data_IF_775127592271
#
_entry.id   IF_775127592271
#
_cell.length_a   1.000
_cell.length_b   1.000
_cell.length_c   1.000
_cell.angle_alpha   90.00
_cell.angle_beta   90.00
_cell.angle_gamma   90.00
#
_symmetry.space_group_name_H-M   'P 1'
#
loop_
_entity.id
_entity.type
_entity.pdbx_description
1 polymer ?
#
# COMPACT_ATOMS: atom_id res chain seq x y z
N UNK A 1 48.07 13.20 -5.69
CA UNK A 1 47.55 14.62 -6.37
C UNK A 1 46.41 15.20 -6.28
N UNK A 2 45.97 16.11 -5.38
CA UNK A 2 44.96 17.02 -5.37
C UNK A 2 44.25 17.10 -6.95
N UNK A 3 42.79 16.88 -6.55
CA UNK A 3 42.09 16.34 -7.87
C UNK A 3 41.44 18.02 -7.96
N UNK A 4 42.50 19.25 -8.34
CA UNK A 4 42.14 20.40 -8.87
C UNK A 4 40.63 20.60 -9.85
N UNK A 5 39.37 20.27 -9.06
CA UNK A 5 38.21 20.27 -9.68
C UNK A 5 38.29 21.96 -8.83
N UNK A 6 38.03 23.13 -10.88
CA UNK A 6 38.24 24.53 -10.77
C UNK A 6 36.54 24.86 -9.79
N UNK A 7 36.65 25.51 -8.46
CA UNK A 7 35.75 26.03 -7.52
C UNK A 7 34.12 25.81 -8.33
N UNK A 8 34.05 26.61 -8.95
CA UNK A 8 32.66 26.63 -10.20
C UNK A 8 32.07 25.35 -10.37
N UNK A 9 32.74 23.92 -10.36
CA UNK A 9 32.01 22.79 -11.01
C UNK A 9 31.08 22.17 -9.47
N UNK A 10 31.64 22.65 -8.39
CA UNK A 10 31.33 21.90 -7.11
C UNK A 10 30.26 22.29 -7.16
N UNK A 11 30.10 23.79 -7.48
CA UNK A 11 28.43 24.66 -7.30
C UNK A 11 27.36 23.85 -7.98
N UNK A 12 27.97 22.95 -9.31
CA UNK A 12 26.58 22.46 -9.82
C UNK A 12 25.77 21.15 -9.37
N UNK A 13 25.01 20.40 -10.22
CA UNK A 13 24.34 19.58 -9.72
C UNK A 13 25.32 18.34 -10.72
N UNK A 14 25.67 16.82 -10.03
CA UNK A 14 26.06 16.17 -10.66
C UNK A 14 25.32 14.85 -10.37
N UNK A 15 25.03 13.79 -11.76
CA UNK A 15 24.74 12.70 -11.79
C UNK A 15 25.78 11.53 -11.09
N UNK A 16 25.18 10.31 -9.95
CA UNK A 16 25.95 9.86 -9.17
C UNK A 16 25.04 8.84 -9.64
N UNK A 17 26.01 7.27 -9.16
CA UNK A 17 25.22 5.90 -9.35
C UNK A 17 25.29 5.99 -7.17
N UNK A 18 24.62 5.39 -6.86
CA UNK A 18 24.30 4.59 -5.42
C UNK A 18 25.37 3.45 -5.74
N UNK A 19 26.42 3.05 -4.13
CA UNK A 19 27.28 2.13 -4.69
C UNK A 19 26.99 1.15 -3.52
N UNK A 20 26.43 2.21 -2.23
CA UNK A 20 26.08 1.17 -0.68
C UNK A 20 25.21 2.37 -0.19
N UNK A 21 23.99 1.17 0.73
CA UNK A 21 22.93 1.53 1.66
C UNK A 21 23.07 1.69 2.75
N UNK A 22 24.63 0.73 2.89
CA UNK A 22 25.25 0.22 4.31
C UNK A 22 25.63 1.34 5.14
N UNK A 23 24.62 1.76 5.60
CA UNK A 23 25.72 3.34 6.69
C UNK A 23 25.79 3.30 7.64
N UNK A 24 27.14 2.93 7.96
CA UNK A 24 28.03 2.92 9.05
C UNK A 24 27.32 3.92 10.30
N UNK A 25 26.56 4.61 10.18
CA UNK A 25 26.29 5.29 11.01
C UNK A 25 25.07 6.07 11.28
N UNK A 26 24.19 4.86 10.91
CA UNK A 26 23.02 4.73 10.41
C UNK A 26 22.49 6.23 10.46
N UNK A 27 22.54 6.99 9.67
CA UNK A 27 22.07 8.00 9.42
C UNK A 27 21.30 8.55 8.47
N UNK A 28 20.50 7.27 7.81
CA UNK A 28 20.33 6.90 6.14
C UNK A 28 21.02 7.35 4.97
N UNK A 29 22.09 7.34 4.87
CA UNK A 29 23.04 7.76 3.92
C UNK A 29 23.40 6.84 3.56
N UNK A 30 23.11 7.59 1.63
CA UNK A 30 23.92 6.15 1.07
C UNK A 30 25.23 6.94 0.47
N UNK A 31 25.98 6.02 -0.29
CA UNK A 31 27.58 5.60 -1.08
C UNK A 31 26.64 6.04 -2.20
N UNK A 32 27.56 7.23 -2.85
CA UNK A 32 27.58 7.21 -4.27
C UNK A 32 29.03 7.59 -4.74
N UNK A 33 28.78 7.21 -6.36
CA UNK A 33 29.96 7.33 -7.28
C UNK A 33 29.43 8.39 -7.99
N UNK A 34 30.10 9.48 -8.80
CA UNK A 34 30.03 10.65 -9.20
C UNK A 34 30.07 10.20 -11.03
N UNK A 35 29.43 9.97 -11.62
CA UNK A 35 29.35 9.82 -12.94
C UNK A 35 30.04 10.86 -13.83
N UNK A 36 30.15 12.38 -13.17
CA UNK A 36 30.82 13.28 -14.64
C UNK A 36 32.27 13.64 -13.65
N UNK A 37 32.58 13.23 -13.38
CA UNK A 37 34.36 13.65 -12.93
C UNK A 37 34.72 12.43 -13.52
N UNK A 38 35.59 11.59 -14.37
CA UNK A 38 36.59 10.85 -15.16
C UNK A 38 38.23 10.75 -14.21
N UNK A 39 38.10 9.25 -14.15
CA UNK A 39 39.87 9.42 -13.11
C UNK A 39 39.94 8.21 -12.66
N UNK A 40 40.65 7.36 -12.58
CA UNK A 40 41.53 6.50 -11.78
C UNK A 40 40.74 6.73 -9.82
N UNK A 41 40.23 7.86 -9.55
CA UNK A 41 39.58 7.68 -8.07
C UNK A 41 38.06 8.27 -8.38
N UNK A 42 37.17 7.32 -8.86
CA UNK A 42 36.01 7.98 -9.13
C UNK A 42 35.63 7.74 -7.13
N UNK A 43 35.44 9.30 -6.93
CA UNK A 43 35.62 9.42 -5.41
C UNK A 43 34.10 8.91 -5.34
N UNK A 44 34.08 7.86 -4.19
CA UNK A 44 32.89 7.13 -3.62
C UNK A 44 32.58 8.02 -2.16
N UNK A 45 31.34 9.10 -1.94
CA UNK A 45 31.06 9.60 -0.74
C UNK A 45 29.95 9.03 -0.01
N UNK A 46 29.93 9.41 1.15
CA UNK A 46 28.23 9.55 2.15
C UNK A 46 27.70 10.50 1.92
N UNK A 47 26.30 10.30 1.06
CA UNK A 47 25.62 11.46 0.60
C UNK A 47 24.69 11.22 2.00
N UNK A 48 23.96 13.02 2.20
CA UNK A 48 22.40 12.85 2.49
C UNK A 48 21.86 12.89 2.41
N UNK A 49 20.29 12.00 1.90
CA UNK A 49 19.42 12.37 1.38
C UNK A 49 18.19 13.06 1.97
N UNK A 50 18.36 13.75 0.70
CA UNK A 50 16.53 14.94 0.76
C UNK A 50 15.58 14.19 0.98
N UNK A 51 15.19 13.85 2.27
CA UNK A 51 13.77 13.27 2.01
C UNK A 51 12.80 14.61 2.05
N UNK A 52 11.38 14.59 1.66
CA UNK A 52 10.04 14.92 1.75
C UNK A 52 9.90 15.97 3.21
N UNK A 53 10.17 15.25 4.63
CA UNK A 53 10.20 15.39 5.78
C UNK A 53 11.49 14.59 6.52
N UNK A 54 12.06 14.99 7.57
CA UNK A 54 12.64 14.32 8.68
C UNK A 54 12.65 14.86 10.27
N UNK A 55 12.68 14.24 11.42
CA UNK A 55 12.47 14.54 12.57
C UNK A 55 12.83 13.46 13.46
N UNK A 56 13.12 13.82 14.79
CA UNK A 56 13.44 12.71 15.95
C UNK A 56 12.06 11.66 15.98
N UNK A 57 12.48 10.53 15.02
CA UNK A 57 12.21 9.26 14.85
C UNK A 57 10.86 9.26 14.15
N UNK A 58 10.55 10.17 13.05
CA UNK A 58 9.40 10.54 12.15
C UNK A 58 9.96 10.99 10.53
N UNK A 59 9.59 11.04 9.56
CA UNK A 59 9.48 11.37 8.34
C UNK A 59 9.15 10.41 7.42
N UNK A 60 9.38 10.55 6.20
CA UNK A 60 9.57 10.45 4.78
C UNK A 60 10.88 9.31 4.64
N UNK A 61 11.16 8.41 4.84
CA UNK A 61 11.72 6.91 4.29
C UNK A 61 11.77 6.71 3.29
N UNK A 62 12.06 7.39 2.09
CA UNK A 62 12.68 6.85 0.63
C UNK A 62 14.02 7.14 0.67
N UNK A 63 14.95 5.98 0.37
CA UNK A 63 16.09 6.01 0.34
C UNK A 63 16.60 5.18 -1.26
N UNK A 64 17.34 5.96 -2.12
CA UNK A 64 17.64 5.46 -3.31
C UNK A 64 18.38 3.89 -2.76
N UNK A 65 17.96 3.11 -3.83
CA UNK A 65 18.77 1.47 -3.34
C UNK A 65 20.23 1.46 -4.37
N UNK A 66 21.08 0.52 -4.43
CA UNK A 66 22.27 0.37 -5.03
C UNK A 66 22.25 -0.06 -6.54
N UNK A 67 22.87 0.80 -7.05
CA UNK A 67 22.77 0.84 -8.81
C UNK A 67 21.84 2.00 -9.10
N UNK A 68 20.96 2.58 -8.25
CA UNK A 68 20.17 3.99 -8.85
C UNK A 68 20.82 5.06 -9.02
N UNK A 69 20.33 5.67 -9.94
CA UNK A 69 21.20 6.80 -10.53
C UNK A 69 20.25 8.36 -9.82
N UNK A 70 21.51 9.04 -9.12
CA UNK A 70 20.67 10.21 -8.53
C UNK A 70 21.33 11.49 -8.88
N UNK A 71 20.53 12.49 -8.39
CA UNK A 71 21.15 13.87 -8.64
C UNK A 71 21.77 14.16 -6.95
N UNK A 72 23.08 14.86 -7.38
CA UNK A 72 24.12 14.95 -5.93
C UNK A 72 24.58 16.84 -6.25
N UNK A 73 23.87 17.25 -5.19
CA UNK A 73 24.62 18.50 -4.75
C UNK A 73 25.99 18.29 -3.43
N UNK A 74 26.39 19.46 -3.65
CA UNK A 74 27.59 19.44 -2.66
C UNK A 74 26.84 21.17 -1.99
N UNK A 75 26.72 21.36 -0.30
CA UNK A 75 26.52 22.61 0.35
C UNK A 75 27.41 23.06 0.37
N UNK A 76 26.89 24.36 0.09
CA UNK A 76 28.00 25.56 -0.41
C UNK A 76 29.29 25.33 -1.25
N UNK A 77 29.06 24.46 -2.29
CA UNK A 77 30.09 24.04 -3.29
C UNK A 77 31.06 23.04 -1.92
N UNK A 78 31.13 22.57 -0.98
CA UNK A 78 31.68 21.68 0.05
C UNK A 78 31.64 20.40 -0.29
N UNK A 79 32.86 19.78 -0.86
CA UNK A 79 32.79 18.37 -1.45
C UNK A 79 32.53 17.75 -0.29
N UNK A 80 32.86 17.73 0.77
CA UNK A 80 32.52 17.04 2.22
C UNK A 80 31.29 16.98 2.40
N UNK A 81 30.44 17.64 1.95
CA UNK A 81 28.90 17.67 2.57
C UNK A 81 27.85 17.58 1.07
N UNK A 82 27.88 16.13 0.59
CA UNK A 82 27.09 15.76 -0.49
C UNK A 82 25.54 15.65 0.32
N UNK A 83 24.85 16.07 -0.62
CA UNK A 83 23.17 15.78 -0.15
C UNK A 83 22.67 15.37 -2.07
N UNK A 84 22.22 14.38 -1.70
CA UNK A 84 21.06 13.25 -2.65
C UNK A 84 19.74 14.36 -2.50
N UNK A 85 19.62 14.86 -3.79
CA UNK A 85 18.56 15.78 -4.59
C UNK A 85 17.45 15.05 -4.91
N UNK A 86 17.76 14.19 -4.99
CA UNK A 86 16.24 13.31 -5.80
C UNK A 86 17.33 11.97 -6.70
N UNK A 87 16.01 11.26 -6.91
CA UNK A 87 16.41 10.19 -8.33
C UNK A 87 15.76 9.85 -9.46
N UNK A 88 16.84 9.80 -10.71
CA UNK A 88 16.59 10.03 -12.11
C UNK A 88 16.36 8.47 -13.09
N UNK A 89 15.15 8.09 -13.37
CA UNK A 89 15.15 7.05 -14.39
C UNK A 89 16.08 7.41 -15.60
N UNK A 90 16.43 6.52 -16.21
CA UNK A 90 17.34 6.32 -17.10
C UNK A 90 17.24 4.83 -17.94
N UNK A 91 17.87 5.20 -19.23
CA UNK A 91 17.59 4.07 -20.12
C UNK A 91 18.36 2.26 -19.90
N UNK A 92 18.57 2.29 -18.38
CA UNK A 92 18.26 1.01 -17.92
C UNK A 92 17.32 0.66 -16.60
N UNK A 93 17.11 1.83 -16.16
CA UNK A 93 16.06 1.85 -15.18
C UNK A 93 14.68 2.94 -15.30
N UNK A 94 13.47 2.31 -15.84
CA UNK A 94 12.50 2.89 -16.68
C UNK A 94 11.73 3.42 -15.90
N UNK A 95 10.73 3.90 -15.73
CA UNK A 95 9.56 4.41 -14.73
C UNK A 95 8.96 3.29 -14.50
N UNK A 96 7.59 2.80 -13.60
CA UNK A 96 6.90 1.68 -13.08
C UNK A 96 5.67 2.22 -14.13
N UNK A 97 5.78 3.27 -14.70
CA UNK A 97 4.16 3.28 -15.83
C UNK A 97 4.46 4.38 -17.02
N UNK A 98 4.12 4.24 -17.90
CA UNK A 98 4.27 4.78 -19.11
C UNK A 98 2.28 5.42 -19.13
N UNK A 99 2.38 6.84 -19.91
CA UNK A 99 1.51 7.40 -19.99
C UNK A 99 1.14 7.28 -21.65
N UNK A 100 -0.32 6.66 -21.43
CA UNK A 100 -0.77 6.34 -23.05
C UNK A 100 -1.43 8.08 -24.05
N UNK A 101 -1.41 8.82 -23.06
CA UNK A 101 -2.19 10.05 -23.72
C UNK A 101 -1.20 11.29 -23.34
N UNK A 102 -1.66 12.58 -23.81
CA UNK A 102 -0.84 13.69 -23.92
C UNK A 102 -0.98 14.59 -22.48
N UNK A 103 -1.44 13.46 -21.47
CA UNK A 103 -1.13 14.28 -20.10
C UNK A 103 -1.60 13.33 -19.16
N UNK A 104 -0.82 13.37 -17.73
CA UNK A 104 -0.54 13.11 -16.72
C UNK A 104 -2.11 12.01 -16.10
N UNK A 105 -2.35 11.20 -15.90
CA UNK A 105 -3.58 10.67 -15.48
C UNK A 105 -3.60 9.55 -14.35
N UNK A 106 -2.25 9.66 -13.71
CA UNK A 106 -1.93 8.67 -12.77
C UNK A 106 -0.68 8.98 -11.70
N UNK A 107 -0.81 9.03 -10.65
CA UNK A 107 0.87 9.27 -9.49
C UNK A 107 0.52 8.22 -8.61
N UNK A 108 2.04 7.24 -8.89
CA UNK A 108 1.80 6.10 -8.06
C UNK A 108 3.63 5.99 -7.42
N UNK A 109 3.17 5.09 -6.34
CA UNK A 109 4.46 4.69 -5.46
C UNK A 109 4.54 3.45 -5.40
N UNK A 110 5.98 3.11 -6.29
CA UNK A 110 5.45 1.33 -6.65
C UNK A 110 6.86 0.96 -6.03
N UNK A 111 6.86 -0.49 -5.05
CA UNK A 111 8.01 -0.49 -4.68
C UNK A 111 8.94 -1.55 -5.81
N UNK A 112 10.03 -2.09 -5.38
CA UNK A 112 11.15 -2.78 -6.19
C UNK A 112 9.99 -4.28 -5.98
N UNK A 113 9.39 -4.71 -5.57
CA UNK A 113 8.92 -5.87 -5.76
C UNK A 113 7.56 -5.59 -6.44
N UNK A 114 7.00 -4.61 -6.82
CA UNK A 114 5.89 -3.97 -7.50
C UNK A 114 4.59 -3.77 -6.98
N UNK A 115 4.46 -4.23 -5.29
CA UNK A 115 3.59 -3.56 -4.36
C UNK A 115 3.23 -1.39 -4.45
N UNK A 116 2.37 -1.65 -5.21
CA UNK A 116 1.66 -0.09 -5.52
C UNK A 116 0.54 0.45 -4.96
N UNK A 117 1.06 1.98 -4.69
CA UNK A 117 -0.09 2.46 -4.48
C UNK A 117 -0.48 3.87 -5.49
N UNK A 118 -1.34 3.91 -5.66
CA UNK A 118 -2.03 4.74 -7.09
C UNK A 118 -3.27 5.53 -6.69
N UNK A 119 -2.90 6.78 -7.09
CA UNK A 119 -4.14 7.97 -7.57
C UNK A 119 -4.37 7.64 -9.19
N UNK A 120 -5.38 7.32 -9.22
CA UNK A 120 -6.09 7.47 -11.14
C UNK A 120 -6.82 7.84 -11.53
N UNK A 121 -6.93 9.16 -12.25
CA UNK A 121 -7.37 10.14 -12.82
C UNK A 121 -7.65 10.32 -14.56
N UNK A 122 -8.00 9.39 -15.01
CA UNK A 122 -8.43 8.34 -16.53
C UNK A 122 -9.36 9.84 -16.96
N UNK A 123 -10.34 9.96 -16.36
CA UNK A 123 -11.58 10.80 -16.52
C UNK A 123 -12.33 11.57 -16.14
N UNK A 124 -13.19 12.35 -16.05
CA UNK A 124 -14.16 13.48 -15.14
C UNK A 124 -14.56 12.07 -14.52
N UNK A 125 -15.20 11.91 -13.20
CA UNK A 125 -15.77 11.06 -12.60
C UNK A 125 -15.48 9.68 -12.46
N UNK A 126 -14.00 9.10 -12.95
CA UNK A 126 -13.30 7.63 -13.02
C UNK A 126 -12.06 7.77 -11.83
N UNK A 127 -12.38 9.18 -11.14
CA UNK A 127 -11.44 8.76 -9.99
C UNK A 127 -11.80 7.76 -8.81
N UNK A 128 -9.60 6.97 -8.62
CA UNK A 128 -9.84 5.89 -8.01
C UNK A 128 -8.80 5.94 -6.92
N UNK A 129 -8.43 5.30 -6.27
CA UNK A 129 -7.30 5.26 -5.12
C UNK A 129 -7.19 3.71 -5.14
N UNK A 130 -5.93 3.06 -5.26
CA UNK A 130 -5.59 1.81 -5.60
C UNK A 130 -4.49 1.36 -4.44
N UNK A 131 -4.79 0.37 -3.95
CA UNK A 131 -3.40 -0.22 -3.29
C UNK A 131 -3.47 -1.74 -3.48
N UNK A 132 -2.05 -2.03 -4.39
CA UNK A 132 -1.58 -3.16 -5.19
C UNK A 132 -0.87 -3.88 -4.31
N UNK A 133 -0.96 -5.51 -4.49
CA UNK A 133 0.61 -6.26 -4.20
C UNK A 133 0.87 -7.12 -5.83
N UNK A 134 2.08 -7.23 -6.04
CA UNK A 134 2.37 -8.44 -7.12
C UNK A 134 1.81 -9.77 -7.50
N UNK A 135 0.83 -10.12 -5.73
CA UNK A 135 0.43 -11.20 -6.34
C UNK A 135 -1.38 -11.23 -5.80
N UNK A 136 -1.83 -10.18 -6.64
CA UNK A 136 -3.09 -10.06 -6.63
C UNK A 136 -4.04 -9.49 -5.12
N UNK A 137 -3.38 -9.17 -4.74
CA UNK A 137 -3.80 -8.28 -3.13
C UNK A 137 -4.59 -7.20 -3.51
N UNK A 138 -5.25 -6.50 -3.35
CA UNK A 138 -5.71 -5.58 -4.09
C UNK A 138 -6.90 -4.68 -3.23
N UNK A 139 -6.96 -3.49 -2.81
CA UNK A 139 -7.80 -2.39 -2.20
C UNK A 139 -8.21 -1.28 -3.32
N UNK A 140 -9.50 -1.00 -3.72
CA UNK A 140 -10.03 0.19 -4.52
C UNK A 140 -10.71 1.21 -3.88
N UNK A 141 -10.88 2.16 -3.77
CA UNK A 141 -11.88 3.49 -3.43
C UNK A 141 -12.03 3.92 -5.07
N UNK A 142 -13.22 4.66 -5.01
CA UNK A 142 -13.67 5.31 -6.35
C UNK A 142 -14.73 5.67 -6.07
N UNK A 143 -15.29 6.82 -6.77
CA UNK A 143 -16.89 7.31 -6.74
C UNK A 143 -17.48 7.42 -8.20
N UNK A 144 -16.82 6.49 -8.84
CA UNK A 144 -17.55 5.90 -10.12
C UNK A 144 -18.77 4.84 -9.59
N UNK A 145 -19.55 5.43 -10.56
CA UNK A 145 -20.98 4.74 -10.37
C UNK A 145 -21.72 4.74 -8.64
N UNK A 146 -21.67 5.61 -8.37
CA UNK A 146 -22.31 5.91 -6.97
C UNK A 146 -20.94 5.62 -5.76
N UNK A 147 -20.46 5.18 -6.04
CA UNK A 147 -18.69 5.05 -5.64
C UNK A 147 -18.83 3.70 -4.72
N UNK A 148 -17.65 2.82 -4.71
CA UNK A 148 -17.54 2.26 -3.93
C UNK A 148 -16.18 1.96 -3.09
N UNK A 149 -15.86 1.17 -2.26
CA UNK A 149 -15.14 0.45 -1.22
C UNK A 149 -14.67 -0.82 -1.34
N UNK A 150 -13.45 -1.43 -2.20
CA UNK A 150 -13.10 -3.12 -2.01
C UNK A 150 -12.12 -3.38 -1.72
N UNK A 151 -11.95 -4.40 -1.34
CA UNK A 151 -10.98 -5.57 -0.36
C UNK A 151 -10.54 -6.38 -1.05
N UNK A 152 -9.53 -7.39 -1.71
CA UNK A 152 -10.13 -8.85 -2.16
C UNK A 152 -7.86 -8.88 -2.15
N UNK A 153 -8.25 -10.79 -1.42
CA UNK A 153 -7.49 -10.77 -2.18
C UNK A 153 -7.06 -12.17 -2.98
N UNK A 154 -6.18 -12.92 -3.59
CA UNK A 154 -6.07 -13.68 -4.89
C UNK A 154 -6.81 -14.81 -4.17
N UNK A 155 -7.34 -15.05 -3.17
CA UNK A 155 -8.07 -16.68 -2.91
C UNK A 155 -9.72 -16.25 -2.96
N UNK A 156 -10.18 -14.92 -3.36
CA UNK A 156 -11.17 -15.24 -3.89
C UNK A 156 -12.28 -14.43 -2.73
N UNK A 157 -11.49 -14.07 -1.15
CA UNK A 157 -12.06 -13.56 -0.08
C UNK A 157 -12.06 -11.98 -0.53
N UNK A 158 -13.93 -11.22 0.04
CA UNK A 158 -12.97 -10.03 -0.24
C UNK A 158 -14.61 -9.26 0.68
N UNK A 159 -14.12 -8.17 0.66
CA UNK A 159 -15.61 -7.00 1.20
C UNK A 159 -15.53 -5.95 0.82
N UNK A 160 -17.10 -5.94 0.23
CA UNK A 160 -17.28 -4.88 -0.60
C UNK A 160 -18.13 -3.76 0.04
N UNK A 161 -17.76 -2.51 0.20
CA UNK A 161 -19.37 -1.12 0.34
C UNK A 161 -19.22 -0.71 -0.79
N UNK A 162 -20.82 -0.78 -0.93
CA UNK A 162 -21.19 -0.11 -2.52
C UNK A 162 -22.91 0.66 -2.42
N UNK A 163 -23.38 1.60 -3.20
CA UNK A 163 -24.54 2.18 -3.05
C UNK A 163 -25.91 1.12 -2.70
N UNK A 164 -25.38 -0.29 -3.50
CA UNK A 164 -26.44 -1.41 -3.21
C UNK A 164 -26.09 -2.07 -1.86
N UNK A 165 -25.51 -1.87 -0.67
CA UNK A 165 -24.91 -2.49 0.59
C UNK A 165 -23.74 -2.44 0.74
N UNK A 166 -23.59 -3.79 1.71
CA UNK A 166 -22.45 -4.35 1.96
C UNK A 166 -22.22 -5.83 1.88
N UNK A 167 -21.31 -6.54 1.17
CA UNK A 167 -21.03 -7.85 1.12
C UNK A 167 -19.46 -7.89 1.84
N UNK A 168 -19.73 -9.07 2.15
CA UNK A 168 -18.55 -9.64 2.77
C UNK A 168 -18.25 -11.75 2.19
N UNK A 169 -17.81 -11.55 1.36
CA UNK A 169 -17.29 -12.75 0.33
C UNK A 169 -16.42 -14.18 1.46
N UNK A 170 -16.05 -15.15 1.61
CA UNK A 170 -15.30 -16.07 1.79
C UNK A 170 -15.37 -17.22 1.10
N UNK A 171 -14.39 -17.75 0.51
CA UNK A 171 -13.74 -18.74 -0.42
C UNK A 171 -14.25 -20.21 0.57
N UNK A 172 -13.95 -20.06 2.10
CA UNK A 172 -13.64 -20.73 2.59
C UNK A 172 -14.74 -20.64 3.94
N UNK A 173 -13.85 -19.40 4.98
CA UNK A 173 -14.96 -19.48 6.36
C UNK A 173 -15.01 -18.38 6.99
N UNK A 174 -15.98 -17.69 6.98
CA UNK A 174 -15.65 -16.68 8.14
C UNK A 174 -16.12 -16.69 9.57
N UNK A 175 -15.25 -16.21 10.47
CA UNK A 175 -15.11 -16.93 11.89
C UNK A 175 -15.42 -15.17 12.23
N UNK A 176 -16.70 -14.98 13.41
CA UNK A 176 -16.24 -13.83 13.96
C UNK A 176 -15.80 -14.70 15.79
N UNK A 177 -15.31 -13.70 15.96
CA UNK A 177 -14.93 -13.91 17.57
C UNK A 177 -15.27 -12.49 18.24
N UNK A 178 -16.48 -12.66 19.40
CA UNK A 178 -16.46 -11.39 20.26
C UNK A 178 -17.28 -12.27 21.36
N UNK A 179 -17.07 -11.21 22.52
CA UNK A 179 -17.44 -11.73 23.51
C UNK A 179 -18.99 -11.42 23.43
N UNK A 180 -19.79 -10.60 22.98
CA UNK A 180 -21.24 -10.23 22.30
C UNK A 180 -21.21 -9.69 20.43
N UNK A 181 -22.40 -10.70 20.27
CA UNK A 181 -22.80 -9.91 18.77
C UNK A 181 -23.87 -9.42 19.02
N UNK A 182 -24.46 -8.44 18.25
CA UNK A 182 -25.49 -7.98 18.59
C UNK A 182 -26.00 -7.88 16.97
N UNK A 183 -27.20 -8.12 16.50
CA UNK A 183 -27.61 -8.03 15.06
C UNK A 183 -29.23 -7.38 15.23
N UNK A 184 -29.25 -6.09 14.55
CA UNK A 184 -30.31 -5.69 14.50
C UNK A 184 -30.80 -5.28 12.48
N UNK A 185 -32.12 -6.04 12.50
CA UNK A 185 -32.46 -5.45 10.91
C UNK A 185 -33.57 -6.10 10.64
N UNK A 186 -34.57 -5.87 9.88
CA UNK A 186 -35.87 -5.85 9.54
C UNK A 186 -36.24 -7.59 9.19
N UNK A 187 -35.06 -8.10 9.09
CA UNK A 187 -35.35 -9.36 8.21
C UNK A 187 -34.12 -10.10 8.90
N UNK A 188 -33.42 -11.20 9.10
CA UNK A 188 -32.33 -12.11 8.94
C UNK A 188 -32.51 -13.25 8.43
N UNK A 189 -31.97 -13.26 7.42
CA UNK A 189 -32.01 -14.54 6.63
C UNK A 189 -31.16 -15.26 6.73
N UNK A 190 -31.06 -16.55 7.16
CA UNK A 190 -30.23 -17.72 7.23
C UNK A 190 -30.49 -19.18 6.04
N UNK A 191 -29.58 -18.73 4.94
CA UNK A 191 -29.66 -19.90 4.37
C UNK A 191 -28.46 -20.73 4.15
N UNK A 192 -28.95 -21.90 5.08
CA UNK A 192 -27.98 -22.44 5.22
C UNK A 192 -28.43 -24.20 5.40
N UNK A 193 -27.56 -25.26 4.60
CA UNK A 193 -27.58 -26.49 5.11
C UNK A 193 -28.01 -26.86 6.84
N UNK A 194 -27.61 -26.38 7.36
CA UNK A 194 -27.47 -26.59 8.94
C UNK A 194 -27.13 -25.11 10.15
N UNK A 195 -28.25 -24.56 10.72
CA UNK A 195 -27.64 -23.76 11.86
C UNK A 195 -27.73 -24.20 13.02
N UNK A 196 -26.31 -23.92 13.72
CA UNK A 196 -26.17 -24.89 15.04
C UNK A 196 -26.19 -23.66 15.97
N UNK A 197 -27.09 -24.08 17.36
CA UNK A 197 -26.80 -23.18 18.28
C UNK A 197 -26.31 -24.02 19.98
N UNK A 198 -25.35 -23.52 20.43
CA UNK A 198 -25.06 -24.38 21.19
C UNK A 198 -25.54 -24.53 22.67
N UNK A 199 -26.46 -23.09 22.96
CA UNK A 199 -27.33 -22.52 24.05
C UNK A 199 -28.74 -22.22 23.69
N UNK A 200 -29.08 -21.40 24.56
CA UNK A 200 -30.41 -21.39 24.36
C UNK A 200 -30.62 -20.48 23.08
N UNK A 201 -31.51 -20.82 22.56
CA UNK A 201 -32.42 -19.80 21.28
C UNK A 201 -33.63 -18.99 22.35
N UNK A 202 -33.74 -17.82 22.18
CA UNK A 202 -34.79 -16.87 22.37
C UNK A 202 -35.28 -16.30 21.36
N UNK A 203 -36.98 -16.29 21.28
CA UNK A 203 -37.36 -16.02 19.89
C UNK A 203 -39.27 -15.83 20.42
N UNK A 204 -39.92 -14.91 20.03
CA UNK A 204 -40.96 -14.83 20.34
C UNK A 204 -41.82 -15.82 19.77
N UNK A 205 -41.85 -16.40 18.26
CA UNK A 205 -42.34 -17.23 17.76
C UNK A 205 -41.68 -18.16 16.90
N UNK A 206 -41.58 -19.14 16.65
CA UNK A 206 -41.35 -20.15 15.84
C UNK A 206 -42.02 -20.87 15.18
N UNK A 207 -41.83 -20.61 13.30
CA UNK A 207 -42.55 -21.26 12.69
C UNK A 207 -41.49 -22.08 11.80
N UNK A 208 -41.53 -23.62 12.08
CA UNK A 208 -40.61 -24.13 11.69
C UNK A 208 -41.97 -25.97 10.92
N UNK A 209 -41.40 -26.23 9.68
CA UNK A 209 -42.18 -27.54 9.28
C UNK A 209 -42.22 -28.45 9.80
N UNK A 210 -41.18 -28.85 10.76
CA UNK A 210 -40.91 -29.85 11.63
C UNK A 210 -39.74 -29.54 13.16
N UNK A 211 -40.55 -29.73 13.81
CA UNK A 211 -39.48 -29.47 15.33
C UNK A 211 -39.35 -30.86 15.78
N UNK A 212 -37.94 -31.38 16.37
CA UNK A 212 -37.82 -32.23 16.46
C UNK A 212 -37.20 -31.93 18.30
N UNK A 213 -37.33 -32.91 18.95
CA UNK A 213 -36.74 -32.51 20.44
C UNK A 213 -36.77 -33.54 21.12
N UNK A 214 -35.98 -33.79 21.99
CA UNK A 214 -35.95 -35.06 23.21
C UNK A 214 -36.96 -35.02 24.27
N UNK A 215 -37.32 -33.58 24.45
CA UNK A 215 -38.42 -33.17 25.63
C UNK A 215 -38.45 -32.08 25.08
N UNK A 216 -40.01 -31.97 25.42
CA UNK A 216 -40.92 -30.10 25.36
C UNK A 216 -41.90 -30.34 25.96
N UNK A 217 -41.92 -29.61 26.99
CA UNK A 217 -43.03 -28.74 27.89
C UNK A 217 -43.96 -27.77 26.94
N UNK A 218 -44.91 -28.34 26.88
CA UNK A 218 -46.43 -27.99 26.09
C UNK A 218 -46.56 -26.08 27.36
N UNK A 219 -47.09 -25.51 26.43
CA UNK A 219 -48.03 -23.94 27.11
C UNK A 219 -49.27 -24.95 27.56
N UNK A 220 -49.90 -24.43 28.57
CA UNK A 220 -51.49 -25.16 28.57
C UNK A 220 -52.22 -24.59 27.43
N UNK A 221 -52.44 -25.67 26.63
CA UNK A 221 -52.96 -25.24 25.25
C UNK A 221 -52.80 -26.43 24.32
N UNK A 222 -51.61 -27.00 24.46
CA UNK A 222 -51.07 -27.89 23.33
C UNK A 222 -51.03 -29.26 23.52
N UNK A 223 -51.74 -29.84 24.35
CA UNK A 223 -52.22 -31.15 24.78
C UNK A 223 -53.38 -31.53 24.24
N UNK A 224 -53.34 -32.33 23.05
CA UNK A 224 -54.71 -32.89 22.52
C UNK A 224 -54.26 -34.74 21.80
#
# INVERSE_FOLDING_TARGET
MPIDLHSDALHSCHLAQVVSVQDPDNLARVKVKLLTIDGEGSAELWARVAVAFAGASRGALFIPDVDDEVLVTFLAGDPRFPIVIGSLWNGGQTPPETFSGNRVDRWTLTGKAGTRIAIVEESAGSAKIEFTTPNGVSGVLTDEGGGSITLEDISGNSVKLEPAGITVQASAKVTVNASQVAVSAGMVTVDAGMSRFSGVVQCDTLIATTVVGTTYTPGAGNIW
#
